data_IF_810896131498
#
_entry.id   IF_810896131498
#
_cell.length_a   1.000
_cell.length_b   1.000
_cell.length_c   1.000
_cell.angle_alpha   90.00
_cell.angle_beta   90.00
_cell.angle_gamma   90.00
#
_symmetry.space_group_name_H-M   'P 1'
#
loop_
_entity.id
_entity.type
_entity.pdbx_description
1 polymer ?
#
# COMPACT_ATOMS: atom_id res chain seq x y z
N UNK A 1 19.52 -32.52 -32.74
CA UNK A 1 20.48 -31.49 -31.78
C UNK A 1 19.58 -30.02 -32.47
N UNK A 2 18.62 -30.01 -30.97
CA UNK A 2 18.71 -28.49 -30.41
C UNK A 2 19.13 -27.55 -30.56
N UNK A 3 18.75 -26.08 -30.88
CA UNK A 3 17.17 -26.23 -29.79
C UNK A 3 16.53 -24.72 -30.36
N UNK A 4 15.41 -24.22 -30.64
CA UNK A 4 14.92 -22.95 -31.01
C UNK A 4 14.83 -22.30 -29.65
N UNK A 5 15.70 -20.91 -29.75
CA UNK A 5 16.02 -19.88 -28.62
C UNK A 5 14.63 -19.45 -28.32
N UNK A 6 14.18 -19.83 -27.24
CA UNK A 6 13.05 -19.18 -26.38
C UNK A 6 12.14 -17.96 -27.07
N UNK A 7 11.13 -18.13 -27.68
CA UNK A 7 10.19 -16.63 -27.78
C UNK A 7 9.75 -17.07 -26.61
N UNK A 8 10.45 -15.75 -25.82
CA UNK A 8 9.48 -14.67 -25.07
C UNK A 8 8.52 -14.60 -25.05
N UNK A 9 7.37 -15.61 -24.79
CA UNK A 9 5.90 -15.96 -25.14
C UNK A 9 5.75 -14.91 -23.69
N UNK A 10 4.96 -13.55 -24.02
CA UNK A 10 3.97 -12.78 -22.80
C UNK A 10 3.67 -11.60 -23.61
N UNK A 11 3.30 -11.56 -24.57
CA UNK A 11 1.81 -11.50 -25.09
C UNK A 11 1.24 -10.58 -24.07
N UNK A 12 0.20 -9.70 -23.94
CA UNK A 12 -0.72 -8.65 -23.72
C UNK A 12 -0.44 -7.92 -22.88
N UNK A 13 -0.12 -6.75 -22.75
CA UNK A 13 -1.45 -5.69 -22.92
C UNK A 13 -2.09 -6.27 -21.64
N UNK A 14 -1.56 -5.86 -20.38
CA UNK A 14 -2.58 -6.25 -19.20
C UNK A 14 -2.98 -5.43 -19.20
N UNK A 15 -4.41 -4.89 -19.64
CA UNK A 15 -4.75 -3.58 -19.23
C UNK A 15 -4.63 -3.28 -18.29
N UNK A 16 -4.67 -1.67 -18.51
CA UNK A 16 -5.16 -0.56 -17.73
C UNK A 16 -6.26 -1.07 -17.12
N UNK A 17 -6.26 -1.75 -16.08
CA UNK A 17 -7.38 -1.90 -15.26
C UNK A 17 -7.09 -1.09 -14.05
N UNK A 18 -7.12 0.39 -14.45
CA UNK A 18 -6.90 1.17 -13.40
C UNK A 18 -6.89 0.86 -11.94
N UNK A 19 -5.26 0.48 -11.65
CA UNK A 19 -4.79 -0.20 -9.92
C UNK A 19 -5.05 1.33 -9.65
N UNK A 20 -6.27 1.78 -8.91
CA UNK A 20 -6.08 2.93 -8.05
C UNK A 20 -4.70 2.68 -7.18
N UNK A 21 -3.93 4.14 -7.42
CA UNK A 21 -2.77 4.06 -6.59
C UNK A 21 -3.29 3.76 -4.93
N UNK A 22 -2.01 3.19 -4.60
CA UNK A 22 -2.05 2.81 -2.91
C UNK A 22 -1.92 3.55 -1.61
N UNK A 23 -2.92 3.43 -1.44
CA UNK A 23 -2.40 4.40 0.05
C UNK A 23 -1.62 4.02 0.97
N UNK A 24 -0.09 5.37 0.55
CA UNK A 24 0.81 4.92 1.60
C UNK A 24 0.76 5.91 2.77
N UNK A 25 1.55 5.17 3.88
CA UNK A 25 0.91 5.68 5.36
C UNK A 25 2.33 5.41 5.59
N UNK A 26 3.14 6.59 6.03
CA UNK A 26 4.27 6.34 6.63
C UNK A 26 4.09 6.50 8.18
N UNK A 27 4.70 5.36 8.90
CA UNK A 27 5.41 5.68 10.26
C UNK A 27 6.49 5.83 10.68
N UNK A 28 7.12 7.04 11.52
CA UNK A 28 8.45 7.02 12.19
C UNK A 28 8.42 6.21 13.12
N UNK A 29 9.84 6.30 13.38
CA UNK A 29 10.62 5.45 14.32
C UNK A 29 9.81 5.63 15.84
N UNK A 30 8.93 6.63 16.21
CA UNK A 30 8.57 7.10 17.53
C UNK A 30 6.71 6.44 17.10
N UNK A 31 6.35 6.09 15.85
CA UNK A 31 5.11 5.51 15.53
C UNK A 31 5.38 4.28 17.34
N UNK A 32 3.79 4.15 17.66
CA UNK A 32 3.82 3.10 18.81
C UNK A 32 2.28 2.31 18.39
N UNK A 33 2.30 0.70 19.19
CA UNK A 33 1.55 0.36 18.37
C UNK A 33 -0.09 0.63 18.75
N UNK A 34 -0.72 1.64 19.45
CA UNK A 34 -1.56 2.25 19.99
C UNK A 34 -1.94 3.09 19.08
N UNK A 35 -1.09 3.75 17.87
CA UNK A 35 -1.27 4.81 16.67
C UNK A 35 -1.48 3.47 15.16
N UNK A 36 -0.78 2.87 15.16
CA UNK A 36 -0.99 1.24 14.28
C UNK A 36 -2.04 0.76 14.27
N UNK A 37 -2.94 0.77 15.48
CA UNK A 37 -4.07 0.26 16.48
C UNK A 37 -5.29 0.89 15.75
N UNK A 38 -5.15 2.60 15.74
CA UNK A 38 -6.10 4.00 15.47
C UNK A 38 -5.95 3.45 13.96
N UNK A 39 -5.17 3.65 13.25
CA UNK A 39 -4.85 3.66 11.69
C UNK A 39 -5.44 2.27 11.08
N UNK A 40 -5.51 1.52 11.79
CA UNK A 40 -6.36 0.34 11.13
C UNK A 40 -7.39 0.43 11.52
N UNK A 41 -7.81 0.90 12.86
CA UNK A 41 -9.29 1.14 12.81
C UNK A 41 -10.24 2.18 12.34
N UNK A 42 -9.34 3.24 11.52
CA UNK A 42 -9.83 4.26 10.75
C UNK A 42 -9.75 4.13 9.28
N UNK A 43 -9.25 2.91 8.68
CA UNK A 43 -9.25 1.90 7.84
C UNK A 43 -10.24 1.11 7.33
N UNK A 44 -10.36 0.58 8.65
CA UNK A 44 -11.38 -1.03 8.57
C UNK A 44 -12.98 0.05 8.79
N UNK A 45 -12.69 1.17 8.77
CA UNK A 45 -13.96 1.94 8.97
C UNK A 45 -14.54 2.57 7.33
N UNK A 46 -13.59 2.68 6.75
CA UNK A 46 -13.76 2.60 4.92
C UNK A 46 -13.35 2.00 3.88
N UNK A 47 -13.78 0.53 4.09
CA UNK A 47 -13.30 -0.40 3.28
C UNK A 47 -13.77 -0.18 1.72
N UNK A 48 -12.78 -0.87 0.72
CA UNK A 48 -12.82 -0.19 -0.70
C UNK A 48 -11.79 -0.81 -1.86
N UNK A 49 -11.36 -0.22 -2.58
CA UNK A 49 -10.78 -0.84 -3.60
C UNK A 49 -9.29 -0.82 -3.79
N UNK A 50 -8.72 0.51 -3.38
CA UNK A 50 -7.82 0.86 -2.99
C UNK A 50 -6.67 -0.18 -1.95
N UNK A 51 -5.59 -0.70 -2.49
CA UNK A 51 -4.74 -0.96 -1.67
C UNK A 51 -3.79 0.03 -0.78
N UNK A 52 -3.61 -0.83 0.81
CA UNK A 52 -2.88 -0.36 1.66
C UNK A 52 -1.28 -0.48 2.14
N UNK A 53 -0.80 0.34 1.74
CA UNK A 53 0.93 -0.06 2.17
C UNK A 53 1.58 1.00 3.40
N UNK A 54 2.18 0.16 4.07
CA UNK A 54 2.54 0.92 5.05
C UNK A 54 4.37 1.01 5.11
N UNK A 55 4.82 2.46 5.33
CA UNK A 55 6.13 2.26 5.32
C UNK A 55 6.61 2.52 6.94
N UNK A 56 7.56 1.84 6.99
CA UNK A 56 7.97 2.22 8.81
C UNK A 56 9.82 2.46 8.34
N UNK A 57 10.08 4.15 8.68
CA UNK A 57 10.96 4.36 8.80
C UNK A 57 11.68 3.38 10.09
N UNK A 58 13.24 2.85 9.88
CA UNK A 58 13.61 1.99 10.69
C UNK A 58 14.67 3.03 11.33
N UNK A 59 15.48 3.26 12.22
CA UNK A 59 16.90 4.26 13.12
C UNK A 59 18.03 3.78 12.24
N UNK A 60 18.01 3.17 11.04
CA UNK A 60 19.48 2.57 10.47
C UNK A 60 18.75 3.90 8.83
N UNK A 61 18.38 4.44 8.77
CA UNK A 61 17.80 5.25 7.77
C UNK A 61 17.35 4.68 6.45
N UNK A 62 16.78 3.52 6.62
CA UNK A 62 16.19 2.00 5.75
C UNK A 62 14.74 2.31 5.94
N UNK A 63 13.81 2.40 5.12
CA UNK A 63 12.40 2.07 5.49
C UNK A 63 11.83 0.92 4.86
N UNK A 64 10.65 -0.03 5.98
CA UNK A 64 10.48 -0.83 5.47
C UNK A 64 9.34 -0.68 4.79
N UNK A 65 8.43 -1.27 3.63
CA UNK A 65 7.59 -1.59 3.17
C UNK A 65 6.86 -2.50 3.35
N UNK A 66 5.66 -2.61 3.52
CA UNK A 66 4.65 -3.67 4.21
C UNK A 66 3.48 -3.52 3.09
N UNK A 67 3.07 -4.40 2.52
CA UNK A 67 1.67 -4.24 2.20
C UNK A 67 0.72 -4.97 2.91
N UNK A 68 -0.11 -3.99 3.28
CA UNK A 68 -1.15 -4.49 4.20
C UNK A 68 -2.05 -6.00 3.80
N UNK A 69 -2.25 -6.42 2.70
CA UNK A 69 -2.34 -7.38 2.26
C UNK A 69 -3.05 -7.22 1.09
N UNK A 70 -3.70 -7.94 -0.19
CA UNK A 70 -4.60 -8.35 -0.60
C UNK A 70 -6.40 -7.59 -0.39
N UNK A 71 -6.58 -7.89 1.40
CA UNK A 71 -7.76 -7.87 1.78
C UNK A 71 -7.93 -6.61 2.72
N UNK A 72 -6.94 -5.87 2.69
CA UNK A 72 -6.54 -4.89 3.07
C UNK A 72 -7.00 -3.69 1.90
N UNK A 73 -8.36 -3.25 1.44
CA UNK A 73 -8.77 -2.33 0.63
C UNK A 73 -9.51 -0.97 1.23
N UNK A 74 -9.27 0.04 1.00
CA UNK A 74 -10.09 1.29 1.45
C UNK A 74 -10.20 2.17 0.70
N UNK A 75 -11.28 2.89 0.86
CA UNK A 75 -11.58 4.35 -0.11
C UNK A 75 -11.65 5.30 0.33
N UNK A 76 -10.16 5.74 -0.54
CA UNK A 76 -9.61 7.47 0.46
C UNK A 76 -10.61 8.64 -0.23
N UNK A 77 -11.39 8.48 1.52
CA UNK A 77 -12.50 9.97 1.03
C UNK A 77 -11.91 11.01 1.81
N UNK A 78 -11.98 11.80 1.48
CA UNK A 78 -11.53 13.40 2.50
C UNK A 78 -11.38 13.40 3.78
N UNK A 79 -12.47 12.58 4.24
CA UNK A 79 -12.78 12.45 5.59
C UNK A 79 -11.57 11.05 6.36
N UNK A 80 -11.43 10.53 5.37
CA UNK A 80 -10.69 9.17 5.39
C UNK A 80 -9.25 10.09 5.62
N UNK A 81 -8.88 10.44 4.64
CA UNK A 81 -7.59 11.52 4.43
C UNK A 81 -7.12 12.24 5.33
N UNK A 82 -8.22 13.34 5.73
CA UNK A 82 -8.27 14.04 7.14
C UNK A 82 -7.49 13.26 8.37
N UNK A 83 -8.13 12.37 8.78
CA UNK A 83 -7.88 11.20 10.25
C UNK A 83 -6.87 10.69 9.70
N UNK A 84 -6.25 10.18 8.41
CA UNK A 84 -4.95 9.94 8.10
C UNK A 84 -3.70 10.71 7.95
N UNK A 85 -3.85 11.94 7.69
CA UNK A 85 -3.12 13.01 7.24
C UNK A 85 -1.71 13.28 7.99
N UNK A 86 -2.12 12.72 9.15
CA UNK A 86 -0.42 12.74 9.91
C UNK A 86 -0.10 11.47 9.65
N UNK A 87 -0.46 10.22 8.26
CA UNK A 87 0.34 9.41 8.27
C UNK A 87 0.86 9.24 6.65
N UNK A 88 -0.11 9.89 6.04
CA UNK A 88 -0.71 10.14 4.94
C UNK A 88 0.57 10.65 3.86
N UNK A 89 1.36 9.85 3.45
CA UNK A 89 2.42 10.14 2.48
C UNK A 89 1.39 10.85 0.64
N UNK A 90 2.00 11.80 0.31
CA UNK A 90 1.17 12.49 -0.96
C UNK A 90 2.28 12.41 -2.02
#
# INVERSE_FOLDING_TARGET
>A
MLAPGKTNGANKESTDARQEPAVLLQFSAATTSEDLRAVREILVSSPGRRPVQLLFDRANGNSLRLDAGADFRVNLTPDLEEKLSRWLVR
#
